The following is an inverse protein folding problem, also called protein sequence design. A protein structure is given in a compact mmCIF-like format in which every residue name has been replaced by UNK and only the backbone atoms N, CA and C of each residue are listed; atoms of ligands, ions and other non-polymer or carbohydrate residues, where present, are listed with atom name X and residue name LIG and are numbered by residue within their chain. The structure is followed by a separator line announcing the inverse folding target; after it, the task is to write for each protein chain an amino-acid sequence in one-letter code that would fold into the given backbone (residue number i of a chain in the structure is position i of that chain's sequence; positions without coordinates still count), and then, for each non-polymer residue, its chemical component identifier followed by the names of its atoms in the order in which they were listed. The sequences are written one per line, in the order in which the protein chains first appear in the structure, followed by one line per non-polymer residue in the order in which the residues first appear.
data_IF_986506923694
#
_entry.id   IF_986506923694
#
_cell.length_a   1.000
_cell.length_b   1.000
_cell.length_c   1.000
_cell.angle_alpha   90.00
_cell.angle_beta   90.00
_cell.angle_gamma   90.00
#
_symmetry.space_group_name_H-M   'P 1'
#
loop_
_entity.id
_entity.type
_entity.pdbx_description
1 polymer ?
#
# COMPACT_ATOMS: atom_id res chain seq x y z
N UNK A 1 19.29 19.95 10.62
CA UNK A 1 19.39 18.54 11.10
C UNK A 1 17.61 18.80 11.05
N UNK A 2 16.97 17.08 10.91
CA UNK A 2 15.94 17.47 10.88
C UNK A 2 15.23 16.27 11.94
N UNK A 3 14.74 17.47 12.89
CA UNK A 3 14.19 16.71 14.23
C UNK A 3 13.46 15.52 13.84
N UNK A 4 13.93 14.70 14.06
CA UNK A 4 12.68 12.76 14.27
C UNK A 4 11.89 13.51 15.06
N UNK A 5 10.78 13.99 14.46
CA UNK A 5 9.30 14.32 15.39
C UNK A 5 8.81 12.78 15.00
N UNK A 6 8.84 12.52 16.97
CA UNK A 6 7.54 10.85 16.88
C UNK A 6 6.70 11.34 16.89
N UNK A 7 5.63 11.29 15.83
CA UNK A 7 4.31 11.40 15.61
C UNK A 7 3.55 9.69 16.36
N UNK A 8 3.03 10.24 17.34
CA UNK A 8 2.21 9.31 18.07
C UNK A 8 0.85 9.64 17.50
N UNK A 9 0.38 8.98 16.56
CA UNK A 9 -0.90 8.63 16.03
C UNK A 9 -1.88 8.52 16.79
N UNK A 10 -1.89 7.54 17.87
CA UNK A 10 -2.88 7.05 18.88
C UNK A 10 -2.96 7.99 19.62
N UNK A 11 -2.37 8.98 20.07
CA UNK A 11 -2.19 10.00 21.52
C UNK A 11 -1.97 9.28 22.21
N UNK A 12 -3.59 9.04 23.49
CA UNK A 12 -3.28 8.58 24.68
C UNK A 12 -3.78 7.09 25.01
N UNK A 13 -3.84 6.47 23.59
CA UNK A 13 -4.55 4.39 23.16
C UNK A 13 -3.05 4.03 22.71
N UNK A 14 -2.90 3.21 23.73
CA UNK A 14 -1.93 2.37 23.14
C UNK A 14 -2.44 1.26 22.33
N UNK A 15 -0.80 1.16 21.46
CA UNK A 15 -1.10 0.06 20.24
C UNK A 15 -1.91 -1.07 20.36
N UNK A 16 -1.77 -1.59 21.63
CA UNK A 16 -2.53 -2.79 21.66
C UNK A 16 -4.35 -2.55 22.16
N UNK A 17 -4.62 -1.54 22.61
CA UNK A 17 -6.07 -1.01 22.81
C UNK A 17 -6.54 -0.58 21.79
N UNK A 18 -5.76 -0.14 20.81
CA UNK A 18 -6.03 0.07 19.84
C UNK A 18 -6.48 -1.13 18.91
N UNK A 19 -6.07 -1.85 18.57
CA UNK A 19 -5.81 -3.21 17.67
C UNK A 19 -7.27 -4.10 18.21
N UNK A 20 -7.48 -4.03 19.57
CA UNK A 20 -7.96 -4.90 20.10
C UNK A 20 -9.91 -4.33 19.80
N UNK A 21 -9.81 -2.74 20.61
CA UNK A 21 -10.81 -2.26 20.43
C UNK A 21 -11.58 -1.58 19.03
N UNK A 22 -10.48 -1.18 18.06
CA UNK A 22 -10.98 0.09 17.21
C UNK A 22 -10.65 -0.76 15.76
N UNK A 23 -10.10 -1.47 15.69
CA UNK A 23 -9.22 -2.16 14.59
C UNK A 23 -9.96 -3.31 13.46
N UNK A 24 -10.96 -2.60 12.33
CA UNK A 24 -11.71 -3.15 11.59
C UNK A 24 -13.20 -3.60 12.12
N UNK A 25 -13.50 -2.58 13.38
CA UNK A 25 -13.88 -2.46 14.36
C UNK A 25 -15.37 -1.48 14.28
N UNK A 26 -14.77 -0.43 14.24
CA UNK A 26 -15.14 1.22 15.01
C UNK A 26 -14.65 2.28 14.61
N UNK A 27 -15.03 3.07 14.45
CA UNK A 27 -14.60 4.03 13.62
C UNK A 27 -14.34 5.11 15.08
N UNK A 28 -12.91 5.97 14.95
CA UNK A 28 -12.12 6.52 16.29
C UNK A 28 -11.86 8.03 15.64
N UNK A 29 -12.28 8.85 16.52
CA UNK A 29 -11.93 10.32 16.59
C UNK A 29 -10.97 10.74 17.55
N UNK A 30 -9.75 11.37 17.28
CA UNK A 30 -8.70 11.91 18.13
C UNK A 30 -8.09 13.12 17.90
N UNK A 31 -8.68 14.31 18.60
CA UNK A 31 -8.65 15.71 18.16
C UNK A 31 -7.15 15.82 18.95
N UNK A 32 -6.27 16.72 18.18
CA UNK A 32 -5.28 17.53 18.47
C UNK A 32 -4.43 15.92 18.83
N UNK A 33 -4.13 15.41 17.71
CA UNK A 33 -3.25 14.03 17.96
C UNK A 33 -1.80 13.90 17.80
N UNK A 34 -2.20 14.88 16.66
CA UNK A 34 -0.03 15.34 16.07
C UNK A 34 0.30 16.52 15.93
N UNK A 35 1.20 17.21 15.84
CA UNK A 35 2.13 18.05 15.75
C UNK A 35 2.15 17.94 14.08
N UNK A 36 1.80 18.79 13.08
CA UNK A 36 1.16 18.97 11.94
C UNK A 36 2.32 19.67 10.76
N UNK A 37 3.34 20.41 11.77
CA UNK A 37 4.10 21.17 11.78
C UNK A 37 5.08 20.28 9.95
N UNK A 38 5.29 21.43 9.06
CA UNK A 38 5.46 20.59 7.30
C UNK A 38 4.72 20.17 6.88
N UNK A 39 2.90 19.84 7.43
CA UNK A 39 2.36 19.91 6.94
C UNK A 39 1.44 20.08 5.44
N UNK A 40 2.29 21.37 5.78
CA UNK A 40 1.24 22.85 4.41
C UNK A 40 1.93 22.73 3.44
N UNK A 41 0.39 22.67 2.37
CA UNK A 41 1.10 23.03 0.81
C UNK A 41 -0.05 23.87 0.64
N UNK A 42 0.99 24.67 -0.41
CA UNK A 42 0.43 25.61 -1.15
C UNK A 42 -0.53 25.67 -2.78
N UNK A 43 -1.47 25.74 -2.70
CA UNK A 43 -2.18 25.54 -4.12
C UNK A 43 -1.47 25.51 -5.34
N UNK A 44 -0.30 26.40 -5.84
CA UNK A 44 0.64 26.09 -6.49
C UNK A 44 1.14 25.38 -6.45
N UNK A 45 1.52 24.80 -5.28
CA UNK A 45 2.94 23.09 -5.47
C UNK A 45 1.61 22.17 -5.62
N UNK A 46 0.43 22.11 -5.20
CA UNK A 46 0.04 20.73 -5.43
C UNK A 46 -0.98 21.07 -7.11
N UNK A 47 -0.96 22.07 -7.41
CA UNK A 47 -1.07 21.92 -9.01
C UNK A 47 0.04 21.65 -9.76
N UNK A 48 1.17 22.43 -9.63
CA UNK A 48 2.36 21.70 -10.31
C UNK A 48 2.82 20.17 -10.33
N UNK A 49 2.29 19.53 -9.13
CA UNK A 49 2.32 18.20 -9.13
C UNK A 49 1.43 17.38 -10.27
N UNK A 50 0.20 18.11 -10.00
CA UNK A 50 -0.94 17.33 -10.64
C UNK A 50 -0.84 17.40 -12.17
N UNK A 51 0.15 18.47 -12.82
CA UNK A 51 0.89 18.28 -14.13
C UNK A 51 1.85 17.51 -14.27
N UNK A 52 2.13 16.64 -13.36
CA UNK A 52 3.80 15.72 -13.70
C UNK A 52 3.01 14.52 -13.86
N UNK A 53 3.42 13.57 -15.42
CA UNK A 53 3.05 12.57 -15.91
C UNK A 53 2.88 10.97 -14.55
N UNK A 54 4.60 11.76 -13.95
CA UNK A 54 4.58 10.68 -13.34
C UNK A 54 4.03 10.64 -11.57
N UNK A 55 2.58 11.01 -11.48
CA UNK A 55 2.30 11.67 -10.94
C UNK A 55 0.66 11.58 -10.92
N UNK A 56 0.24 10.43 -10.02
CA UNK A 56 -1.08 10.11 -10.14
C UNK A 56 -1.78 10.54 -9.53
N UNK A 57 -2.72 11.86 -10.39
CA UNK A 57 -3.65 12.36 -9.87
C UNK A 57 -4.88 12.12 -10.45
N UNK A 58 -6.13 12.81 -9.41
CA UNK A 58 -7.55 13.21 -10.03
C UNK A 58 -8.23 14.32 -9.40
N UNK A 59 -8.83 14.79 -10.18
CA UNK A 59 -10.08 15.94 -9.61
C UNK A 59 -11.59 15.28 -9.42
N UNK A 60 -11.76 15.40 -8.40
CA UNK A 60 -13.52 15.19 -8.13
C UNK A 60 -14.34 16.50 -7.99
N UNK A 61 -15.51 16.82 -8.70
CA UNK A 61 -15.91 18.06 -8.52
C UNK A 61 -17.22 18.02 -8.55
N UNK A 62 -18.59 18.53 -7.42
CA UNK A 62 -19.47 18.49 -7.69
C UNK A 62 -20.06 19.75 -8.34
N UNK A 63 -20.98 19.44 -9.59
CA UNK A 63 -21.64 20.10 -10.80
C UNK A 63 -22.96 19.83 -11.05
N UNK A 64 -23.84 21.04 -10.49
CA UNK A 64 -25.72 21.20 -10.80
C UNK A 64 -26.01 19.62 -9.76
N UNK A 65 -25.49 19.47 -8.63
CA UNK A 65 -25.80 18.10 -8.09
C UNK A 65 -24.89 16.70 -8.21
N UNK A 66 -24.16 16.47 -9.58
CA UNK A 66 -23.46 15.28 -9.98
C UNK A 66 -22.12 16.00 -9.86
N UNK A 67 -21.51 14.26 -9.43
CA UNK A 67 -19.96 13.97 -9.31
C UNK A 67 -19.35 13.80 -10.61
N UNK A 68 -18.27 14.57 -10.87
CA UNK A 68 -17.81 14.52 -12.11
C UNK A 68 -16.16 14.15 -12.01
N UNK A 69 -15.37 12.60 -12.41
CA UNK A 69 -14.02 12.91 -12.08
C UNK A 69 -13.44 13.36 -13.46
N UNK A 70 -12.26 13.53 -13.10
CA UNK A 70 -11.49 14.48 -14.32
C UNK A 70 -9.91 13.00 -13.78
N UNK A 71 -9.30 12.47 -14.89
CA UNK A 71 -7.74 12.26 -14.72
C UNK A 71 -6.71 12.93 -15.26
N UNK A 72 -5.49 12.94 -14.44
CA UNK A 72 -3.79 13.61 -15.02
C UNK A 72 -3.43 12.62 -15.89
N UNK A 73 -2.39 13.25 -15.74
CA UNK A 73 -1.60 14.70 -15.61
C UNK A 73 -2.68 15.84 -16.52
N UNK A 74 -2.61 17.30 -15.77
CA UNK A 74 -3.46 18.15 -15.74
C UNK A 74 -2.42 18.91 -16.59
N UNK A 75 -2.81 19.20 -18.12
CA UNK A 75 -2.36 20.78 -18.70
C UNK A 75 -2.80 21.82 -18.28
N UNK A 76 -4.04 22.11 -17.45
CA UNK A 76 -4.57 23.20 -16.91
C UNK A 76 -5.42 22.29 -16.00
N UNK A 77 -5.15 22.50 -14.72
CA UNK A 77 -6.56 22.45 -13.74
C UNK A 77 -7.38 23.27 -13.62
N UNK A 78 -9.06 22.25 -13.57
CA UNK A 78 -9.68 23.06 -13.62
C UNK A 78 -10.18 23.01 -12.46
N UNK A 79 -10.02 23.89 -11.46
CA UNK A 79 -10.45 23.75 -9.66
C UNK A 79 -11.22 24.69 -9.62
N UNK A 80 -12.36 24.60 -9.04
CA UNK A 80 -13.41 25.23 -8.82
C UNK A 80 -14.27 24.86 -6.85
N UNK A 81 -15.52 25.34 -6.56
CA UNK A 81 -16.46 25.63 -5.47
C UNK A 81 -16.58 23.87 -5.55
N UNK A 82 -16.59 23.21 -4.56
CA UNK A 82 -16.90 21.98 -4.16
C UNK A 82 -16.05 20.69 -5.16
N UNK A 83 -14.79 21.24 -4.90
CA UNK A 83 -14.02 20.34 -5.81
C UNK A 83 -12.57 20.20 -5.19
N UNK A 84 -11.99 18.49 -5.11
CA UNK A 84 -11.10 18.04 -4.69
C UNK A 84 -10.29 17.41 -5.55
N UNK A 85 -8.84 17.93 -5.93
CA UNK A 85 -7.91 17.31 -6.06
C UNK A 85 -7.07 16.11 -5.17
N UNK A 86 -6.81 15.04 -5.83
CA UNK A 86 -6.17 14.16 -5.21
C UNK A 86 -4.84 13.33 -5.52
N UNK A 87 -4.03 13.04 -5.00
CA UNK A 87 -3.02 12.72 -5.08
C UNK A 87 -2.48 11.21 -4.68
N UNK A 88 -2.31 10.46 -5.41
CA UNK A 88 -1.84 8.70 -4.82
C UNK A 88 -0.18 9.21 -4.64
N UNK A 89 -0.24 7.90 -3.52
CA UNK A 89 1.09 7.44 -3.51
C UNK A 89 1.80 8.43 -2.76
N UNK A 90 1.92 9.67 -2.07
CA UNK A 90 1.94 11.16 -1.99
C UNK A 90 3.02 11.19 -0.81
N UNK A 91 2.83 10.09 0.21
CA UNK A 91 4.38 9.58 0.58
C UNK A 91 5.82 9.45 0.00
N UNK A 92 5.68 8.97 -0.99
CA UNK A 92 7.20 9.16 -2.35
C UNK A 92 7.30 10.20 -2.82
N UNK A 93 6.92 11.35 -2.32
CA UNK A 93 6.55 12.81 -3.02
C UNK A 93 6.76 14.04 -1.49
N UNK A 94 6.60 13.48 -0.31
CA UNK A 94 6.08 14.66 0.38
C UNK A 94 7.15 13.83 2.40
N UNK A 95 8.06 14.47 2.04
CA UNK A 95 8.64 14.17 3.71
C UNK A 95 7.71 13.88 4.57
N UNK A 96 6.77 14.68 5.24
CA UNK A 96 5.90 14.61 6.08
C UNK A 96 5.05 14.02 6.12
N UNK A 97 4.47 13.52 5.48
CA UNK A 97 3.46 12.42 4.92
C UNK A 97 4.16 10.87 4.64
N UNK A 98 5.39 10.69 4.28
CA UNK A 98 6.86 9.42 4.55
C UNK A 98 6.55 9.30 5.91
N UNK A 99 6.92 10.51 6.88
CA UNK A 99 7.23 10.49 7.91
C UNK A 99 6.13 10.18 8.85
N UNK A 100 4.69 10.58 8.47
CA UNK A 100 3.12 9.89 8.90
C UNK A 100 3.06 8.73 8.80
N UNK A 101 3.38 8.59 7.23
CA UNK A 101 3.21 6.46 7.33
C UNK A 101 4.26 5.52 8.16
N UNK A 102 5.52 6.07 8.22
CA UNK A 102 6.31 5.08 9.33
C UNK A 102 5.76 5.32 10.26
N UNK A 103 5.14 6.36 10.50
CA UNK A 103 4.63 6.38 12.43
C UNK A 103 3.82 5.22 12.74
N UNK A 104 3.60 4.77 11.62
CA UNK A 104 2.18 3.50 11.69
C UNK A 104 3.11 1.96 11.95
N UNK A 105 3.67 1.88 13.09
CA UNK A 105 4.66 0.81 13.35
C UNK A 105 3.97 -0.01 13.76
N UNK A 106 2.37 -0.13 14.01
CA UNK A 106 2.18 -0.98 15.31
C UNK A 106 0.72 -2.13 14.29
N UNK A 107 1.11 -1.57 13.21
CA UNK A 107 0.64 -2.34 11.86
C UNK A 107 1.07 -2.80 11.45
N UNK A 108 1.11 -4.21 10.56
CA UNK A 108 2.04 -5.24 9.59
C UNK A 108 2.71 -4.59 8.76
N UNK A 109 3.99 -4.20 8.33
CA UNK A 109 4.20 -3.33 7.24
C UNK A 109 3.49 -4.03 5.54
N UNK A 110 3.21 -5.53 5.71
CA UNK A 110 2.75 -6.06 4.53
C UNK A 110 1.39 -5.61 4.27
N UNK A 111 0.87 -5.08 5.17
CA UNK A 111 -0.56 -4.44 5.35
C UNK A 111 -0.81 -2.69 5.08
N UNK A 112 0.33 -2.45 4.66
CA UNK A 112 0.34 -0.90 4.78
C UNK A 112 0.57 -0.60 3.00
N UNK A 113 -0.69 0.41 2.50
CA UNK A 113 -1.11 0.33 1.05
C UNK A 113 0.19 1.69 0.80
N UNK A 114 -0.22 3.17 0.70
CA UNK A 114 0.14 4.51 0.80
C UNK A 114 -0.65 5.61 1.37
N UNK A 115 -0.71 6.68 1.11
CA UNK A 115 -0.57 7.76 1.70
C UNK A 115 -1.54 8.57 0.05
N UNK A 116 -2.72 8.99 0.17
CA UNK A 116 -3.42 9.54 -0.69
C UNK A 116 -3.64 10.98 0.02
N UNK A 117 -3.04 12.05 -0.74
CA UNK A 117 -3.13 13.35 -0.60
C UNK A 117 -5.02 13.99 -0.96
N UNK A 118 -5.53 14.86 -0.46
CA UNK A 118 -6.75 15.21 -0.68
C UNK A 118 -6.58 16.95 -0.34
N UNK A 119 -6.82 17.85 -1.38
CA UNK A 119 -6.14 18.94 -1.72
C UNK A 119 -8.45 19.74 -1.95
N UNK A 120 -8.83 20.43 -1.17
CA UNK A 120 -10.51 20.67 -1.44
C UNK A 120 -10.70 22.05 -1.42
N UNK A 121 -11.67 22.13 -2.04
CA UNK A 121 -12.07 23.86 -2.04
C UNK A 121 -13.25 23.85 -1.24
N UNK A 122 -13.66 24.57 -0.46
CA UNK A 122 -15.26 25.14 0.44
C UNK A 122 -16.34 24.02 -0.40
N UNK A 123 -16.95 23.30 0.28
CA UNK A 123 -18.23 22.04 -0.24
C UNK A 123 -17.33 21.10 -0.92
N UNK A 124 -16.03 20.73 -1.10
CA UNK A 124 -15.24 19.93 -2.06
C UNK A 124 -14.95 18.71 -1.01
N UNK A 125 -15.05 17.36 -1.64
CA UNK A 125 -15.50 16.09 -0.84
C UNK A 125 -14.87 15.10 -2.09
N UNK A 126 -15.06 13.65 -1.70
CA UNK A 126 -14.79 12.91 -2.40
C UNK A 126 -16.36 11.97 -2.81
N UNK A 127 -17.37 12.72 -1.92
CA UNK A 127 -18.61 12.47 -1.92
C UNK A 127 -18.69 11.26 -0.78
N UNK A 128 -20.03 10.92 -0.46
CA UNK A 128 -20.07 9.74 0.13
C UNK A 128 -20.03 8.25 -0.26
N UNK A 129 -19.02 7.68 0.35
CA UNK A 129 -18.55 6.25 0.13
C UNK A 129 -18.07 5.15 1.36
N UNK A 130 -17.81 4.08 0.85
CA UNK A 130 -17.14 2.96 2.00
C UNK A 130 -15.81 2.59 1.42
N UNK A 131 -15.04 2.24 1.99
CA UNK A 131 -13.64 1.51 1.74
C UNK A 131 -13.40 0.21 1.92
N UNK A 132 -13.28 -0.72 1.67
CA UNK A 132 -12.91 -2.33 1.73
C UNK A 132 -11.66 -2.06 2.94
N UNK A 133 -11.04 -1.15 3.08
CA UNK A 133 -9.72 -1.62 4.06
C UNK A 133 -10.08 -0.16 5.15
N UNK A 134 -9.39 -0.69 6.08
CA UNK A 134 -8.87 0.32 7.24
C UNK A 134 -8.35 1.60 6.51
N UNK A 135 -8.72 2.82 7.56
CA UNK A 135 -8.23 4.43 7.06
C UNK A 135 -7.88 5.26 8.13
N UNK A 136 -6.75 5.68 8.05
CA UNK A 136 -6.62 7.27 8.94
C UNK A 136 -6.95 8.45 7.92
N UNK A 137 -7.83 8.97 8.34
CA UNK A 137 -8.04 10.32 7.84
C UNK A 137 -7.05 11.49 8.98
N UNK A 138 -6.31 11.59 8.35
CA UNK A 138 -5.31 12.83 9.36
C UNK A 138 -5.43 14.53 8.62
N UNK A 139 -6.37 15.54 9.01
CA UNK A 139 -6.54 16.32 9.03
C UNK A 139 -4.73 17.90 9.22
N UNK A 140 -4.58 17.83 7.63
CA UNK A 140 -3.29 18.72 7.75
C UNK A 140 -3.63 20.11 8.02
N UNK A 141 -4.23 20.56 7.09
CA UNK A 141 -4.58 22.30 6.73
C UNK A 141 -6.55 22.46 6.53
N UNK A 142 -6.88 23.23 7.15
CA UNK A 142 -8.18 23.48 7.08
C UNK A 142 -9.34 22.72 8.02
N UNK A 143 -10.56 23.03 7.69
CA UNK A 143 -11.41 22.49 8.53
C UNK A 143 -12.52 21.31 7.37
N UNK A 144 -12.56 20.57 7.89
CA UNK A 144 -13.44 19.17 7.32
C UNK A 144 -14.73 18.67 8.48
N UNK A 145 -15.68 18.84 7.75
CA UNK A 145 -16.47 17.89 8.33
C UNK A 145 -17.05 16.62 8.03
N UNK A 146 -16.78 15.58 8.65
CA UNK A 146 -16.74 13.97 8.78
C UNK A 146 -18.11 13.67 8.88
N UNK A 147 -19.14 13.00 8.19
CA UNK A 147 -20.26 12.26 8.89
C UNK A 147 -19.89 11.12 8.55
N UNK A 148 -20.51 9.97 9.71
CA UNK A 148 -19.67 8.44 9.71
C UNK A 148 -21.08 7.54 9.84
N UNK A 149 -21.62 6.57 9.17
CA UNK A 149 -22.53 5.93 9.24
C UNK A 149 -22.24 4.72 9.69
N UNK A 150 -23.46 3.88 10.20
CA UNK A 150 -23.15 2.46 10.70
C UNK A 150 -22.04 1.55 9.57
N UNK A 151 -21.77 0.75 10.28
CA UNK A 151 -20.83 -0.10 9.50
C UNK A 151 -21.83 -1.52 8.91
N UNK A 152 -21.67 -1.50 8.31
CA UNK A 152 -22.54 -2.80 7.22
C UNK A 152 -22.08 -3.54 6.60
N UNK A 153 -21.31 -4.64 7.38
CA UNK A 153 -20.66 -5.65 6.76
C UNK A 153 -21.25 -6.55 5.60
N UNK A 154 -22.69 -6.74 5.64
CA UNK A 154 -23.31 -7.10 4.44
C UNK A 154 -23.89 -6.56 3.21
N UNK A 155 -23.93 -4.98 3.14
CA UNK A 155 -23.95 -4.90 1.48
C UNK A 155 -23.02 -4.97 0.78
N UNK A 156 -21.54 -5.10 1.54
CA UNK A 156 -20.38 -5.87 0.63
C UNK A 156 -20.73 -6.77 -0.04
N UNK A 157 -21.28 -7.95 0.42
CA UNK A 157 -21.84 -8.89 -0.28
C UNK A 157 -22.13 -8.87 -1.98
N UNK A 158 -22.92 -7.79 -2.25
CA UNK A 158 -22.97 -7.52 -3.25
C UNK A 158 -22.00 -7.04 -4.42
N UNK A 159 -22.47 -7.87 -5.18
CA UNK A 159 -20.91 -7.37 -6.73
C UNK A 159 -21.09 -6.14 -6.90
N UNK A 160 -21.62 -4.95 -6.97
CA UNK A 160 -20.76 -3.98 -7.27
C UNK A 160 -19.91 -3.68 -6.54
N UNK A 161 -18.58 -2.70 -7.32
CA UNK A 161 -17.16 -2.59 -7.16
C UNK A 161 -17.56 -1.11 -7.16
N UNK A 162 -18.49 -0.38 -7.20
CA UNK A 162 -18.55 1.29 -7.45
C UNK A 162 -19.71 2.07 -6.01
N UNK A 163 -18.79 2.00 -4.58
CA UNK A 163 -19.32 2.07 -3.80
C UNK A 163 -19.60 3.86 -3.61
N UNK A 164 -19.18 5.04 -4.45
CA UNK A 164 -19.40 6.00 -4.57
C UNK A 164 -20.88 6.64 -4.73
N UNK A 165 -21.37 7.88 -3.87
CA UNK A 165 -22.73 8.41 -4.22
C UNK A 165 -23.46 7.24 -3.25
N UNK A 166 -22.99 6.28 -2.06
CA UNK A 166 -23.32 6.01 -0.98
C UNK A 166 -24.56 7.03 -0.15
N UNK A 167 -25.73 6.40 -0.10
CA UNK A 167 -27.16 7.14 0.70
C UNK A 167 -26.83 6.32 2.10
N UNK A 168 -26.64 7.24 2.96
CA UNK A 168 -26.76 6.63 4.10
C UNK A 168 -27.05 7.65 5.12
N UNK A 169 -27.70 7.35 6.58
CA UNK A 169 -27.89 7.98 7.26
C UNK A 169 -26.45 8.74 8.55
N UNK A 170 -25.94 10.03 8.64
CA UNK A 170 -25.21 9.69 9.74
C UNK A 170 -25.47 9.26 10.39
N UNK A 171 -24.80 8.80 11.71
CA UNK A 171 -24.65 7.69 13.27
C UNK A 171 -23.93 8.87 14.07
N UNK A 172 -22.71 9.70 13.53
CA UNK A 172 -21.73 10.06 14.16
C UNK A 172 -21.35 11.49 13.26
N UNK A 173 -21.29 12.97 13.56
CA UNK A 173 -20.53 13.80 13.08
C UNK A 173 -19.14 14.31 14.08
N UNK A 174 -18.23 15.20 12.82
CA UNK A 174 -16.69 14.95 13.60
C UNK A 174 -16.38 16.33 12.98
N UNK A 175 -16.31 17.29 13.44
CA UNK A 175 -15.41 18.89 13.21
C UNK A 175 -13.83 18.07 13.05
N UNK A 176 -13.36 18.05 12.20
CA UNK A 176 -11.76 17.53 11.93
C UNK A 176 -10.73 19.35 12.00
N UNK A 177 -10.12 19.53 12.94
CA UNK A 177 -9.13 20.71 12.70
C UNK A 177 -7.74 19.96 12.36
N UNK A 178 -6.97 20.96 11.85
CA UNK A 178 -5.46 20.65 11.78
C UNK A 178 -5.01 19.98 12.55
N UNK A 179 -4.27 18.50 12.93
CA UNK A 179 -3.79 18.01 13.70
C UNK A 179 -4.88 17.08 14.06
N UNK A 180 -5.99 16.67 14.19
CA UNK A 180 -7.00 15.77 14.43
C UNK A 180 -6.75 14.63 13.59
N UNK A 181 -7.15 13.47 13.85
CA UNK A 181 -7.25 12.07 13.13
C UNK A 181 -8.52 11.33 13.38
N UNK A 182 -8.77 10.84 12.42
CA UNK A 182 -10.24 10.00 12.30
C UNK A 182 -10.17 8.77 11.54
N UNK A 183 -9.98 7.50 12.69
CA UNK A 183 -9.93 6.28 11.91
C UNK A 183 -10.99 5.67 11.38
N UNK A 184 -11.19 5.24 10.53
CA UNK A 184 -12.76 4.32 9.85
C UNK A 184 -12.35 3.02 9.52
N UNK A 185 -13.07 2.03 10.08
CA UNK A 185 -13.01 0.84 9.77
C UNK A 185 -13.50 0.64 8.26
N UNK A 186 -13.23 -0.84 7.59
CA UNK A 186 -13.87 -1.00 6.84
C UNK A 186 -15.18 -1.31 6.53
N UNK A 187 -15.91 -0.99 5.31
CA UNK A 187 -17.22 -0.81 5.45
C UNK A 187 -17.89 0.06 6.21
N UNK A 188 -17.35 0.83 6.63
CA UNK A 188 -17.88 2.20 7.41
C UNK A 188 -18.27 2.88 6.50
N UNK A 189 -19.92 3.98 6.06
CA UNK A 189 -19.73 4.84 5.25
C UNK A 189 -19.31 6.01 5.90
N UNK A 190 -18.80 6.88 5.15
CA UNK A 190 -18.06 7.69 5.57
C UNK A 190 -18.29 9.00 4.07
N UNK A 191 -18.32 10.59 4.67
CA UNK A 191 -18.57 11.69 4.15
C UNK A 191 -18.17 12.99 4.37
N UNK A 192 -16.70 13.20 3.73
CA UNK A 192 -16.20 14.00 4.29
C UNK A 192 -16.41 15.68 3.25
N UNK A 193 -16.60 16.81 3.84
CA UNK A 193 -17.03 17.99 3.30
C UNK A 193 -16.33 19.14 4.08
N UNK A 194 -15.43 19.75 2.94
CA UNK A 194 -14.73 20.79 3.09
C UNK A 194 -15.39 21.70 4.01
N UNK A 195 -14.86 22.44 4.90
CA UNK A 195 -15.36 23.85 5.35
C UNK A 195 -14.39 25.37 5.04
N UNK A 196 -13.54 24.73 4.25
CA UNK A 196 -12.38 25.97 4.10
C UNK A 196 -11.98 26.15 2.50
N UNK A 197 -11.38 27.05 2.15
CA UNK A 197 -10.75 26.32 0.72
C UNK A 197 -9.39 26.02 1.39
N UNK A 198 -8.39 25.02 0.20
CA UNK A 198 -7.61 24.98 0.78
C UNK A 198 -7.14 23.77 1.94
N UNK A 199 -8.26 22.95 1.92
CA UNK A 199 -8.26 22.17 2.80
C UNK A 199 -7.28 21.00 2.49
N UNK A 200 -6.35 20.22 3.62
CA UNK A 200 -5.90 19.43 3.02
C UNK A 200 -6.01 17.90 3.98
N UNK A 201 -6.44 16.95 3.29
CA UNK A 201 -6.52 15.50 4.43
C UNK A 201 -5.38 14.68 3.75
N UNK A 202 -4.87 13.84 4.68
CA UNK A 202 -4.21 12.83 4.48
C UNK A 202 -4.76 11.39 4.53
N UNK A 203 -4.94 11.13 3.55
CA UNK A 203 -5.67 9.28 3.84
C UNK A 203 -4.52 8.11 3.97
N UNK A 204 -4.38 7.42 4.99
CA UNK A 204 -3.54 6.78 4.98
C UNK A 204 -4.40 5.31 5.21
N UNK A 205 -3.83 4.33 3.87
CA UNK A 205 -5.01 3.57 3.67
C UNK A 205 -3.72 1.89 4.00
N UNK A 206 -4.65 1.10 4.09
CA UNK A 206 -4.35 -0.30 4.53
C UNK A 206 -5.03 -1.59 3.49
N UNK A 207 -4.02 -2.64 3.39
CA UNK A 207 -4.31 -3.40 2.33
C UNK A 207 -4.97 -4.48 2.94
N UNK A 208 -6.62 -4.99 2.25
CA UNK A 208 -7.35 -5.45 2.88
C UNK A 208 -6.99 -7.06 1.95
N UNK A 209 -6.84 -7.87 1.13
CA UNK A 209 -7.20 -8.60 -0.27
C UNK A 209 -8.27 -9.56 0.19
N UNK A 210 -9.08 -9.16 -0.95
CA UNK A 210 -10.02 -9.97 -1.13
C UNK A 210 -10.29 -11.52 -1.15
N UNK A 211 -10.99 -12.54 -1.22
CA UNK A 211 -10.91 -14.27 -1.57
C UNK A 211 -10.60 -13.95 -3.06
N UNK A 212 -11.16 -13.54 -3.86
CA UNK A 212 -11.07 -13.63 -5.09
C UNK A 212 -9.72 -12.80 -5.58
N UNK A 213 -9.11 -11.56 -4.82
CA UNK A 213 -8.10 -11.29 -5.31
C UNK A 213 -6.73 -12.20 -4.75
N UNK A 214 -7.23 -12.81 -4.01
CA UNK A 214 -5.80 -13.72 -3.36
C UNK A 214 -5.95 -15.31 -4.65
N UNK A 215 -6.78 -15.54 -5.01
CA UNK A 215 -7.01 -16.41 -5.84
C UNK A 215 -6.34 -16.26 -7.30
N UNK A 216 -6.82 -14.90 -7.75
CA UNK A 216 -6.37 -14.78 -8.78
C UNK A 216 -4.40 -14.49 -9.06
N UNK A 217 -4.24 -14.10 -8.06
CA UNK A 217 -2.65 -13.64 -7.38
C UNK A 217 -1.92 -15.13 -7.87
N UNK A 218 -2.60 -15.98 -6.67
CA UNK A 218 -2.30 -17.26 -6.74
C UNK A 218 -2.27 -18.17 -8.25
N UNK A 219 -3.58 -17.77 -9.12
CA UNK A 219 -3.24 -18.38 -10.20
C UNK A 219 -1.87 -18.12 -11.06
N UNK A 220 -2.05 -16.41 -10.80
CA UNK A 220 -0.70 -15.84 -11.50
C UNK A 220 0.96 -16.51 -11.32
N UNK A 221 0.64 -16.22 -10.06
CA UNK A 221 1.67 -17.11 -9.41
C UNK A 221 2.62 -18.50 -9.79
N UNK A 222 1.03 -19.14 -9.91
CA UNK A 222 1.61 -21.05 -10.13
C UNK A 222 1.84 -20.69 -11.96
N UNK A 223 1.12 -19.55 -12.56
CA UNK A 223 1.53 -19.86 -14.08
C UNK A 223 2.55 -19.26 -14.21
N UNK A 224 3.50 -18.86 -13.66
CA UNK A 224 4.66 -17.63 -13.58
C UNK A 224 5.65 -19.01 -13.33
N UNK A 225 5.40 -19.89 -12.40
CA UNK A 225 6.58 -21.19 -11.77
C UNK A 225 7.35 -21.83 -13.27
N UNK A 226 8.32 -22.50 -13.10
CA UNK A 226 9.55 -22.62 -14.24
C UNK A 226 8.82 -24.60 -13.81
N UNK A 227 8.41 -24.88 -12.75
CA UNK A 227 8.18 -25.97 -13.04
C UNK A 227 6.96 -27.13 -13.21
N UNK A 228 6.44 -26.08 -14.16
CA UNK A 228 5.29 -26.74 -15.02
C UNK A 228 5.35 -28.31 -15.52
N UNK A 229 4.50 -28.82 -15.86
CA UNK A 229 4.81 -30.25 -16.64
C UNK A 229 3.36 -29.84 -17.53
N UNK A 230 4.47 -30.22 -19.05
CA UNK A 230 3.48 -30.22 -20.08
C UNK A 230 3.01 -31.25 -20.77
N UNK A 231 2.69 -32.30 -19.76
CA UNK A 231 2.19 -33.37 -20.25
C UNK A 231 0.90 -33.38 -20.42
N UNK A 232 0.77 -34.16 -22.13
CA UNK A 232 -0.13 -34.25 -22.89
C UNK A 232 -0.52 -35.05 -22.72
N UNK A 233 -2.48 -34.96 -22.85
CA UNK A 233 -3.40 -36.52 -22.48
C UNK A 233 -3.20 -37.11 -23.67
N UNK A 234 -3.02 -38.88 -23.15
CA UNK A 234 -2.00 -39.61 -23.57
C UNK A 234 -3.17 -40.97 -23.13
N UNK A 235 -4.37 -41.26 -24.08
CA UNK A 235 -4.94 -42.46 -23.69
C UNK A 235 -6.59 -42.26 -23.52
N UNK A 236 -7.16 -42.47 -24.67
CA UNK A 236 -8.91 -42.30 -25.15
C UNK A 236 -9.23 -43.98 -24.59
N UNK A 237 -10.39 -43.85 -24.07
CA UNK A 237 -11.16 -45.02 -24.03
C UNK A 237 -11.74 -45.20 -25.17
N UNK A 238 -11.96 -45.58 -26.03
CA UNK A 238 -12.61 -45.55 -27.11
C UNK A 238 -13.55 -46.97 -26.90
N UNK A 239 -14.66 -45.92 -26.78
CA UNK A 239 -16.33 -46.40 -26.05
C UNK A 239 -17.38 -46.37 -27.76
N UNK A 240 -17.02 -47.01 -28.88
CA UNK A 240 -17.99 -46.54 -30.24
C UNK A 240 -19.15 -45.74 -30.40
N UNK A 241 -20.17 -46.29 -29.08
CA UNK A 241 -21.57 -45.84 -29.43
C UNK A 241 -21.42 -44.11 -28.53
N UNK A 242 -20.77 -43.79 -27.68
CA UNK A 242 -21.21 -42.24 -27.23
C UNK A 242 -20.37 -41.09 -27.67
N UNK A 243 -20.46 -40.77 -28.71
CA UNK A 243 -19.67 -39.90 -29.02
C UNK A 243 -19.88 -38.43 -28.93
N UNK A 244 -20.35 -38.07 -28.23
CA UNK A 244 -20.89 -37.07 -26.76
C UNK A 244 -20.63 -37.11 -25.79
N UNK A 245 -19.97 -38.13 -25.22
CA UNK A 245 -19.51 -38.76 -23.73
C UNK A 245 -17.93 -38.32 -23.94
N UNK A 246 -17.76 -37.43 -22.79
CA UNK A 246 -16.63 -37.02 -22.03
C UNK A 246 -16.27 -38.23 -21.44
N UNK A 247 -14.47 -38.88 -21.96
CA UNK A 247 -14.22 -40.00 -21.77
C UNK A 247 -14.05 -39.99 -19.98
N UNK A 248 -13.68 -40.60 -19.41
CA UNK A 248 -13.64 -40.72 -17.81
C UNK A 248 -12.40 -40.13 -17.30
N UNK A 249 -10.59 -41.03 -18.27
CA UNK A 249 -9.59 -40.96 -18.18
C UNK A 249 -9.23 -39.34 -18.78
N UNK A 250 -10.19 -38.75 -20.03
CA UNK A 250 -9.89 -37.37 -19.80
C UNK A 250 -10.48 -36.29 -18.99
N UNK A 251 -11.45 -37.07 -18.33
CA UNK A 251 -11.99 -35.75 -17.17
C UNK A 251 -11.07 -36.04 -15.93
N UNK A 252 -10.89 -37.60 -15.68
CA UNK A 252 -9.53 -37.40 -14.38
C UNK A 252 -8.52 -36.81 -15.05
N UNK A 253 -7.60 -37.20 -16.16
CA UNK A 253 -6.72 -36.02 -16.16
C UNK A 253 -7.01 -34.37 -16.22
N UNK A 254 -7.65 -33.89 -16.69
CA UNK A 254 -8.25 -32.23 -16.11
C UNK A 254 -8.45 -32.33 -14.56
N UNK A 255 -9.04 -33.02 -14.05
CA UNK A 255 -9.29 -33.02 -12.59
C UNK A 255 -8.64 -32.93 -11.67
N UNK A 256 -6.96 -33.49 -12.32
CA UNK A 256 -5.75 -33.81 -12.00
C UNK A 256 -4.90 -32.13 -12.22
N UNK A 257 -5.28 -32.04 -13.07
CA UNK A 257 -4.56 -30.78 -13.67
C UNK A 257 -4.77 -29.63 -13.53
N UNK A 258 -6.23 -29.86 -12.96
CA UNK A 258 -6.81 -28.21 -12.24
C UNK A 258 -6.71 -28.09 -10.49
N UNK A 259 -6.52 -29.14 -10.11
CA UNK A 259 -6.16 -29.14 -8.52
C UNK A 259 -5.62 -27.99 -8.35
N UNK A 260 -5.82 -27.28 -7.51
CA UNK A 260 -4.58 -26.22 -6.90
C UNK A 260 -3.23 -27.45 -6.09
N UNK A 261 -2.00 -27.13 -6.15
CA UNK A 261 -1.15 -27.72 -5.61
C UNK A 261 -1.25 -27.00 -3.75
N UNK A 262 -1.25 -28.39 -3.23
CA UNK A 262 -1.63 -28.30 -1.53
C UNK A 262 -0.29 -28.55 -1.20
N UNK A 263 0.95 -28.26 -1.98
CA UNK A 263 2.30 -28.22 -0.67
C UNK A 263 2.13 -26.83 -0.31
N UNK A 264 3.18 -27.33 1.16
CA UNK A 264 2.54 -25.59 1.95
C UNK A 264 3.83 -24.58 1.55
N UNK A 265 4.92 -25.60 1.19
CA UNK A 265 6.09 -24.72 0.40
C UNK A 265 5.68 -23.59 -0.78
N UNK A 266 5.07 -23.97 -1.50
CA UNK A 266 4.48 -23.57 -2.24
C UNK A 266 3.55 -22.03 -2.07
N UNK A 267 2.78 -22.95 -1.05
CA UNK A 267 1.44 -21.50 -0.84
C UNK A 267 2.45 -20.68 0.31
N UNK A 268 3.18 -21.44 0.94
CA UNK A 268 4.11 -20.33 1.48
C UNK A 268 5.32 -19.18 0.86
N UNK A 269 5.43 -19.49 0.12
CA UNK A 269 6.12 -19.14 -0.66
C UNK A 269 5.58 -17.73 -1.56
N UNK A 270 4.55 -18.22 -1.77
CA UNK A 270 3.08 -17.39 -2.60
C UNK A 270 3.06 -16.56 -1.45
N UNK A 271 2.56 -17.02 -0.20
CA UNK A 271 2.32 -15.44 0.61
C UNK A 271 3.41 -14.68 0.81
N UNK A 272 4.67 -14.81 1.02
CA UNK A 272 5.82 -13.73 1.08
C UNK A 272 5.58 -13.24 -0.35
N UNK A 273 5.56 -13.51 -1.64
CA UNK A 273 5.57 -13.25 -2.76
C UNK A 273 4.82 -12.11 -2.84
N UNK A 274 3.51 -12.71 -2.42
CA UNK A 274 2.29 -11.52 -2.37
C UNK A 274 2.60 -10.59 -1.48
N UNK A 275 2.52 -10.64 -0.12
CA UNK A 275 3.18 -9.34 0.67
C UNK A 275 3.81 -8.51 0.46
N UNK A 276 4.58 -9.11 -0.38
CA UNK A 276 6.07 -8.57 -0.20
C UNK A 276 5.96 -7.30 -2.21
N UNK A 277 4.84 -7.68 -2.76
CA UNK A 277 4.19 -6.93 -4.02
C UNK A 277 4.81 -5.66 -4.09
N UNK A 278 5.08 -4.76 -4.98
CA UNK A 278 5.81 -3.39 -4.75
C UNK A 278 4.63 -2.86 -5.12
N UNK A 279 3.81 -1.44 -5.24
CA UNK A 279 3.02 -0.96 -6.12
C UNK A 279 2.76 -1.02 -7.67
N UNK A 280 1.73 -1.21 -8.07
CA UNK A 280 1.81 -0.60 -9.49
C UNK A 280 2.05 0.70 -9.81
N UNK A 281 3.20 0.71 -10.81
CA UNK A 281 3.92 1.89 -10.99
C UNK A 281 5.51 2.28 -10.80
N UNK A 282 5.63 1.44 -9.07
CA UNK A 282 6.94 1.10 -8.79
C UNK A 282 8.22 1.15 -9.67
N UNK A 283 9.09 1.88 -9.96
CA UNK A 283 10.47 2.05 -10.61
C UNK A 283 11.37 1.79 -9.40
N UNK A 284 12.44 0.96 -10.11
CA UNK A 284 13.73 0.67 -9.36
C UNK A 284 14.88 1.26 -10.30
N UNK A 285 16.14 1.98 -10.21
CA UNK A 285 16.86 1.94 -11.10
C UNK A 285 17.83 0.96 -10.38
N UNK A 286 18.08 0.48 -12.26
CA UNK A 286 19.45 -0.89 -11.80
C UNK A 286 20.76 -0.14 -11.75
N UNK A 287 21.79 -0.32 -10.83
CA UNK A 287 23.05 -0.03 -11.13
C UNK A 287 23.96 -1.49 -11.41
N UNK A 288 25.56 -0.72 -12.10
CA UNK A 288 26.32 -2.04 -11.68
C UNK A 288 27.13 -1.95 -10.48
N UNK A 289 27.19 -2.62 -9.51
CA UNK A 289 27.89 -2.63 -8.28
C UNK A 289 28.85 -3.89 -8.05
N UNK A 290 30.20 -3.54 -8.27
CA UNK A 290 31.10 -4.62 -8.15
C UNK A 290 31.39 -4.82 -6.44
N UNK A 291 31.86 -5.81 -6.65
CA UNK A 291 31.87 -6.68 -5.18
C UNK A 291 33.77 -5.61 -4.61
N UNK A 292 34.35 -5.62 -5.40
CA UNK A 292 35.34 -4.81 -4.90
C UNK A 292 35.32 -3.41 -4.62
N UNK A 293 34.23 -2.57 -5.54
CA UNK A 293 33.65 -1.52 -5.61
C UNK A 293 33.16 -1.29 -3.78
N UNK A 294 32.87 -1.98 -3.51
CA UNK A 294 31.62 -2.49 -2.27
C UNK A 294 32.59 -2.30 -1.26
N UNK A 295 33.56 -3.73 -1.54
CA UNK A 295 34.24 -4.02 -0.36
C UNK A 295 35.42 -2.60 -0.31
N UNK A 296 35.35 -1.06 -0.51
CA UNK A 296 36.67 -0.51 -0.73
C UNK A 296 35.94 0.54 0.25
N UNK A 297 34.70 0.69 0.49
CA UNK A 297 34.27 1.37 1.46
C UNK A 297 34.20 0.88 2.71
N UNK A 298 35.30 1.51 3.45
CA UNK A 298 35.79 1.38 4.65
C UNK A 298 35.47 2.07 5.75
N UNK A 299 34.09 2.89 5.84
CA UNK A 299 33.63 3.77 6.51
C UNK A 299 32.28 3.08 7.20
N UNK A 300 31.72 3.29 8.05
CA UNK A 300 30.23 2.97 8.61
C UNK A 300 29.01 4.23 7.24
N UNK A 301 28.37 3.48 7.00
CA UNK A 301 27.15 3.48 6.17
C UNK A 301 25.90 3.20 6.63
N UNK A 302 24.85 4.32 6.33
CA UNK A 302 23.62 4.01 6.52
C UNK A 302 22.88 3.44 5.55
N UNK A 303 22.92 1.92 5.28
CA UNK A 303 21.85 1.08 4.38
C UNK A 303 20.12 1.44 4.58
N UNK A 304 19.63 2.12 4.06
CA UNK A 304 18.47 1.95 3.92
C UNK A 304 17.42 1.02 2.45
N UNK A 305 16.36 0.20 3.03
CA UNK A 305 15.16 -0.16 1.82
C UNK A 305 14.93 1.18 1.07
N UNK A 306 14.69 0.90 -0.40
CA UNK A 306 14.59 2.01 -0.91
C UNK A 306 13.30 2.48 -0.37
N UNK A 307 12.39 3.77 -0.79
CA UNK A 307 11.25 4.00 -0.21
C UNK A 307 10.00 3.27 -1.12
N UNK A 308 10.46 2.85 -2.08
CA UNK A 308 9.23 1.76 -2.80
C UNK A 308 9.66 0.26 -2.99
N UNK A 309 10.46 0.30 -1.82
CA UNK A 309 10.44 -1.67 -1.48
C UNK A 309 9.58 -1.60 -0.48
N UNK A 310 9.26 -2.60 -1.23
CA UNK A 310 8.38 -4.09 0.39
C UNK A 310 9.10 -4.99 0.57
N UNK A 311 9.29 -4.94 1.90
CA UNK A 311 10.02 -6.42 2.13
C UNK A 311 9.64 -6.92 3.53
N UNK A 312 9.29 -8.41 3.57
CA UNK A 312 8.62 -8.69 4.72
C UNK A 312 9.41 -10.17 4.77
N UNK A 313 9.15 -11.05 6.23
CA UNK A 313 9.65 -12.13 6.78
C UNK A 313 8.27 -13.36 6.86
N UNK A 314 8.30 -14.10 5.95
CA UNK A 314 7.70 -15.38 6.34
C UNK A 314 8.12 -16.56 6.42
N UNK A 315 8.22 -17.43 7.35
CA UNK A 315 8.33 -18.73 8.33
C UNK A 315 9.52 -18.72 7.76
N UNK A 316 10.79 -17.32 8.24
CA UNK A 316 12.08 -17.92 8.43
C UNK A 316 13.02 -17.31 6.79
N UNK A 317 12.02 -17.16 5.73
CA UNK A 317 12.55 -17.10 4.56
C UNK A 317 12.27 -15.22 4.17
N UNK A 318 13.13 -14.56 3.33
CA UNK A 318 12.86 -12.99 3.40
C UNK A 318 12.59 -12.96 1.98
N UNK A 319 11.02 -12.15 1.77
CA UNK A 319 10.95 -11.51 0.76
C UNK A 319 11.25 -10.16 0.06
N UNK A 320 11.23 -9.62 -0.80
CA UNK A 320 11.37 -8.26 -1.42
C UNK A 320 11.21 -8.26 -2.67
N UNK A 321 10.01 -7.53 -3.01
CA UNK A 321 9.72 -7.06 -4.00
C UNK A 321 8.87 -8.20 -4.71
N UNK A 322 7.89 -8.98 -4.13
CA UNK A 322 8.04 -9.91 -4.81
C UNK A 322 8.78 -11.05 -5.16
N UNK A 323 10.00 -11.22 -4.45
CA UNK A 323 11.33 -12.06 -4.77
C UNK A 323 11.65 -12.91 -3.49
N UNK A 324 11.76 -14.19 -3.64
CA UNK A 324 12.68 -14.63 -2.31
C UNK A 324 13.97 -14.59 -2.44
N UNK A 325 14.29 -14.12 -1.44
CA UNK A 325 16.06 -13.90 -1.15
C UNK A 325 16.43 -15.18 -0.39
N UNK A 326 17.57 -15.64 -0.91
CA UNK A 326 18.30 -16.53 0.09
C UNK A 326 19.32 -15.60 0.87
N UNK A 327 19.40 -16.04 2.35
CA UNK A 327 19.97 -15.43 3.55
C UNK A 327 20.55 -16.45 3.69
N UNK A 328 22.03 -16.62 4.23
CA UNK A 328 22.66 -17.48 5.14
C UNK A 328 22.20 -17.06 6.57
N UNK A 329 22.37 -18.10 7.57
CA UNK A 329 21.75 -18.06 9.05
C UNK A 329 22.37 -17.04 9.96
N UNK A 330 23.67 -17.08 9.38
CA UNK A 330 24.76 -16.15 9.99
C UNK A 330 24.28 -14.41 9.71
N UNK A 331 23.60 -14.34 8.81
CA UNK A 331 23.54 -12.93 8.19
C UNK A 331 22.20 -12.63 8.26
N UNK A 332 21.21 -13.31 9.05
CA UNK A 332 19.59 -13.34 8.97
C UNK A 332 19.42 -12.18 9.82
N UNK A 333 20.02 -11.91 11.04
CA UNK A 333 20.23 -10.97 12.30
C UNK A 333 19.84 -9.52 11.27
N UNK A 334 21.10 -9.28 10.53
CA UNK A 334 21.17 -7.91 9.72
C UNK A 334 19.82 -7.89 8.55
N UNK A 335 19.12 -9.11 8.24
CA UNK A 335 17.83 -8.67 7.52
C UNK A 335 16.96 -8.82 8.30
N UNK A 336 17.10 -9.29 9.43
CA UNK A 336 15.69 -9.19 9.94
C UNK A 336 15.83 -7.73 10.70
N UNK A 337 16.63 -6.87 10.92
CA UNK A 337 16.72 -5.30 11.15
C UNK A 337 16.71 -4.20 10.30
N UNK A 338 17.17 -4.79 9.18
CA UNK A 338 16.97 -3.78 8.04
C UNK A 338 15.58 -3.89 7.19
N UNK A 339 14.92 -4.74 7.53
CA UNK A 339 13.63 -5.17 7.01
C UNK A 339 12.90 -4.74 8.48
N UNK A 340 12.89 -4.75 9.49
CA UNK A 340 11.80 -4.21 10.66
C UNK A 340 12.01 -2.79 11.00
N UNK A 341 13.15 -2.07 10.70
CA UNK A 341 14.04 -0.36 10.80
C UNK A 341 13.87 -0.13 9.28
N UNK A 342 14.14 -0.52 8.79
CA UNK A 342 14.01 0.20 7.25
C UNK A 342 15.09 1.02 6.95
N UNK A 343 16.04 0.73 7.88
CA UNK A 343 17.48 1.28 7.86
C UNK A 343 18.50 0.07 8.67
N UNK A 344 20.23 0.53 8.80
CA UNK A 344 20.49 -0.19 9.32
C UNK A 344 22.05 0.53 9.09
N UNK A 345 22.77 0.13 10.70
CA UNK A 345 24.47 0.61 10.23
C UNK A 345 25.35 -0.56 9.51
N UNK A 346 26.47 0.10 8.23
CA UNK A 346 26.94 -0.97 7.73
C UNK A 346 28.01 -0.36 7.76
N UNK A 347 29.64 -0.92 7.72
CA UNK A 347 30.89 -0.83 7.00
C UNK A 347 31.20 -2.19 6.06
N UNK A 348 30.84 -1.86 4.75
CA UNK A 348 30.68 -2.95 3.87
C UNK A 348 32.16 -3.69 3.54
N UNK A 349 33.11 -2.57 3.96
CA UNK A 349 34.72 -3.35 3.54
C UNK A 349 34.88 -5.29 4.95
N UNK A 350 33.90 -4.58 5.89
CA UNK A 350 34.20 -5.76 7.28
C UNK A 350 32.72 -6.92 7.04
N UNK A 351 31.81 -6.48 5.84
CA UNK A 351 31.30 -7.65 6.12
C UNK A 351 31.47 -9.20 5.13
N UNK A 352 31.02 -10.04 5.84
CA UNK A 352 31.41 -11.39 4.95
C UNK A 352 30.66 -11.76 3.74
N UNK A 353 31.11 -12.47 3.07
CA UNK A 353 30.99 -12.62 1.58
C UNK A 353 29.77 -12.92 1.57
N UNK A 354 28.75 -13.41 1.91
CA UNK A 354 27.58 -14.33 2.04
C UNK A 354 26.70 -12.97 1.91
N UNK A 355 26.98 -11.96 2.65
CA UNK A 355 25.96 -10.48 3.07
C UNK A 355 26.42 -10.09 2.13
N UNK A 356 27.65 -10.15 1.37
CA UNK A 356 28.40 -8.79 0.56
C UNK A 356 27.40 -9.49 -1.10
N UNK A 357 27.08 -10.69 -1.05
CA UNK A 357 26.53 -11.39 -2.39
C UNK A 357 24.92 -10.43 -2.58
N UNK A 358 24.03 -10.98 -1.03
CA UNK A 358 23.11 -10.55 -1.13
C UNK A 358 22.70 -8.80 -1.21
N UNK A 359 23.98 -8.37 -0.50
CA UNK A 359 23.86 -6.37 -0.64
C UNK A 359 23.99 -6.08 -2.28
N UNK A 360 24.82 -6.83 -2.72
CA UNK A 360 25.26 -6.43 -4.54
C UNK A 360 23.99 -6.39 -5.08
N UNK A 361 23.39 -7.73 -4.89
CA UNK A 361 22.31 -7.56 -5.71
C UNK A 361 20.74 -6.92 -5.57
N UNK A 362 20.51 -6.79 -4.02
CA UNK A 362 20.13 -5.71 -3.88
C UNK A 362 20.07 -4.20 -4.22
N UNK A 363 21.27 -4.03 -4.23
CA UNK A 363 22.08 -2.47 -4.48
C UNK A 363 22.06 -2.60 -5.57
N UNK A 364 21.97 -3.85 -6.83
CA UNK A 364 22.17 -3.69 -7.69
C UNK A 364 20.92 -3.13 -8.91
N UNK A 365 19.32 -3.99 -7.87
CA UNK A 365 18.16 -3.98 -8.38
C UNK A 365 17.68 -2.38 -8.07
N UNK A 366 18.46 -1.92 -6.97
CA UNK A 366 17.70 -0.50 -6.56
C UNK A 366 17.13 -0.76 -5.35
N UNK A 367 16.72 -1.89 -4.51
CA UNK A 367 15.70 -2.41 -3.37
C UNK A 367 16.51 -1.73 -2.80
N UNK A 368 18.08 -1.25 -2.39
CA UNK A 368 18.43 -1.10 -0.93
C UNK A 368 19.25 0.26 -1.83
N UNK A 369 19.59 1.09 -0.66
CA UNK A 369 20.58 2.20 -1.17
C UNK A 369 21.47 3.23 0.27
N UNK A 370 22.67 3.24 -0.08
CA UNK A 370 23.04 4.30 0.80
C UNK A 370 22.69 5.27 0.79
N UNK A 371 21.40 6.17 -0.24
CA UNK A 371 21.45 7.61 -0.35
C UNK A 371 20.24 7.50 0.40
N UNK A 372 20.33 8.77 1.09
CA UNK A 372 18.83 9.28 1.70
C UNK A 372 17.69 9.50 0.78
N UNK A 373 16.64 9.36 1.66
CA UNK A 373 15.38 9.26 0.61
C UNK A 373 15.44 10.85 0.15
N UNK A 374 14.86 11.24 -1.00
CA UNK A 374 14.89 12.24 -1.67
C UNK A 374 13.33 12.57 -1.91
N UNK A 375 12.60 13.78 -1.23
CA UNK A 375 11.58 13.94 -1.70
C UNK A 375 11.36 15.36 -2.38
N UNK A 376 10.27 15.37 -3.22
CA UNK A 376 9.78 16.39 -4.42
C UNK A 376 9.63 17.80 -3.44
N UNK A 377 8.61 17.63 -1.84
CA UNK A 377 8.85 18.64 -1.05
C UNK A 377 9.04 18.31 0.23
#
# INVERSE_FOLDING_TARGET
MTKNISINLLKHISPSAFLEKYWGKQALFLQDAIDISGAELSKDVVFGLAKNENIESKIIAFIGGSQQTTYGPFNKVKYGKSSSLLIHQFNLIHEFSYNLFQSINFVPYCLHDDVMMSFSSEGGGVGPHSDSYDVFLVQGQGEKVWNIGATDKKAFKTTSTDHSNLKFTPTEQFLAKPGDILYVPPFTPHHGISLSDDCVTYSIGFRSPSNNEIRNQYLEYLMDRKDKSNDLFNGLDLNENTKALIPNSLASFIKKNTAFPKNPLIIDDFIGCFLSEPHEGAFFTKKNITKNAFKKIDIEKILRLNIQTRAVIHNENFYINAENIFVANKDRMFFEELFNQKKILITPSKANDSLVEVMIYLLSEGYITFNKHRFML
#
